data_IF_964538174360
#
_entry.id   IF_964538174360
#
_cell.length_a   1.000
_cell.length_b   1.000
_cell.length_c   1.000
_cell.angle_alpha   90.00
_cell.angle_beta   90.00
_cell.angle_gamma   90.00
#
_symmetry.space_group_name_H-M   'P 1'
#
loop_
_entity.id
_entity.type
_entity.pdbx_description
1 polymer ?
#
# COMPACT_ATOMS: atom_id res chain seq x y z
N UNK A 1 4.91 -4.38 -4.09
CA UNK A 1 3.76 -4.06 -4.13
C UNK A 1 3.34 -5.55 -3.55
N UNK A 2 1.94 -5.52 -3.27
CA UNK A 2 0.97 -6.57 -2.64
C UNK A 2 -0.17 -5.99 -2.70
N UNK A 3 -1.03 -7.05 -3.41
CA UNK A 3 -2.39 -7.51 -3.46
C UNK A 3 -3.34 -7.33 -2.57
N UNK A 4 -4.20 -6.89 -2.31
CA UNK A 4 -4.90 -6.46 -1.46
C UNK A 4 -5.65 -8.22 -0.81
N UNK A 5 -5.90 -9.52 -2.03
CA UNK A 5 -6.55 -10.69 -1.00
C UNK A 5 -4.74 -11.06 -0.77
N UNK A 6 -3.26 -10.65 -1.17
CA UNK A 6 -2.52 -11.74 -0.44
C UNK A 6 -1.90 -11.06 1.12
N UNK A 7 -2.89 -9.54 0.68
CA UNK A 7 -1.81 -8.62 2.12
C UNK A 7 -3.22 -9.14 3.28
N UNK A 8 -4.33 -9.97 3.20
CA UNK A 8 -5.04 -10.08 4.41
C UNK A 8 -4.90 -11.73 4.51
N UNK A 9 -4.24 -12.38 3.99
CA UNK A 9 -4.61 -14.01 3.60
C UNK A 9 -3.06 -14.84 4.35
N UNK A 10 -2.74 -15.87 5.18
CA UNK A 10 -1.58 -16.35 5.36
C UNK A 10 -0.06 -15.54 5.50
N UNK A 11 1.14 -16.19 5.71
CA UNK A 11 2.20 -15.71 6.31
C UNK A 11 2.28 -13.68 5.77
N UNK A 12 1.48 -13.08 4.51
CA UNK A 12 2.13 -12.24 4.48
C UNK A 12 1.00 -11.13 5.31
N UNK A 13 -0.52 -11.84 5.57
CA UNK A 13 -1.10 -11.11 6.86
C UNK A 13 0.03 -10.74 7.96
N UNK A 14 0.58 -11.61 8.15
CA UNK A 14 1.71 -11.30 10.16
C UNK A 14 2.78 -10.78 9.38
N UNK A 15 2.80 -10.47 8.36
CA UNK A 15 4.67 -9.82 7.94
C UNK A 15 4.49 -8.34 7.87
N UNK A 16 2.83 -7.49 8.43
CA UNK A 16 3.42 -6.02 8.44
C UNK A 16 4.16 -5.74 9.65
N UNK A 17 4.08 -6.30 10.77
CA UNK A 17 5.11 -6.28 11.83
C UNK A 17 6.52 -6.74 11.34
N UNK A 18 6.64 -6.69 10.28
CA UNK A 18 8.68 -6.57 9.97
C UNK A 18 9.10 -5.21 10.00
N UNK A 19 8.32 -4.55 9.68
CA UNK A 19 9.03 -2.94 10.13
C UNK A 19 9.17 -2.52 11.51
N UNK A 20 9.05 -3.64 12.63
CA UNK A 20 9.59 -3.41 13.81
C UNK A 20 11.18 -3.86 14.20
N UNK A 21 11.77 -4.70 12.79
CA UNK A 21 13.01 -5.47 12.90
C UNK A 21 14.27 -4.20 12.18
N UNK A 22 13.31 -3.42 11.50
CA UNK A 22 14.37 -2.67 10.77
C UNK A 22 15.36 -1.52 11.42
N UNK A 23 16.40 -1.09 11.50
CA UNK A 23 17.32 -0.53 12.28
C UNK A 23 17.48 0.52 11.25
N UNK A 24 16.96 2.28 11.64
CA UNK A 24 16.97 3.27 10.67
C UNK A 24 18.70 3.34 10.38
N UNK A 25 19.79 3.24 11.78
CA UNK A 25 20.52 3.72 11.66
C UNK A 25 21.35 2.40 10.26
N UNK A 26 21.55 1.57 10.30
CA UNK A 26 22.10 0.44 9.41
C UNK A 26 21.64 -0.01 8.73
N UNK A 27 20.36 -0.25 8.43
CA UNK A 27 19.34 -1.64 7.50
C UNK A 27 19.00 -0.26 6.70
N UNK A 28 18.70 -1.24 5.05
CA UNK A 28 17.85 -0.53 4.30
C UNK A 28 16.44 -0.34 4.47
N UNK A 29 15.51 -0.20 4.00
CA UNK A 29 13.97 0.12 4.09
C UNK A 29 13.04 -0.64 3.08
N UNK A 30 12.21 -0.65 3.71
CA UNK A 30 10.90 -1.32 2.84
C UNK A 30 9.61 -0.46 2.64
N UNK A 31 9.39 -0.23 1.15
CA UNK A 31 8.06 0.67 1.19
C UNK A 31 7.00 -0.05 0.62
N UNK A 32 6.13 -0.59 1.75
CA UNK A 32 5.39 -1.44 0.96
C UNK A 32 3.90 -0.11 0.09
N UNK A 33 3.53 -1.11 -0.68
CA UNK A 33 2.32 -0.62 -1.61
C UNK A 33 1.52 -1.53 -1.81
N UNK A 34 0.53 -1.47 -1.16
CA UNK A 34 -0.66 -2.30 -0.65
C UNK A 34 -1.44 -1.78 -2.46
N UNK A 35 -1.89 -2.47 -3.16
CA UNK A 35 -2.79 -2.64 -4.07
C UNK A 35 -4.06 -2.60 -3.91
N UNK A 36 -5.09 -2.11 -3.75
CA UNK A 36 -6.52 -1.77 -2.92
C UNK A 36 -7.12 -2.70 -4.47
N UNK A 37 -7.52 -3.29 -5.11
CA UNK A 37 -8.26 -3.64 -6.29
C UNK A 37 -9.84 -3.63 -6.09
N UNK A 38 -10.30 -4.72 -4.75
CA UNK A 38 -11.41 -4.99 -4.31
C UNK A 38 -11.38 -6.30 -4.28
N UNK A 39 -11.03 -7.19 -5.13
CA UNK A 39 -11.26 -8.38 -5.27
C UNK A 39 -9.94 -9.62 -5.05
N UNK A 40 -9.96 -11.00 -4.53
CA UNK A 40 -9.57 -11.82 -4.94
C UNK A 40 -9.77 -12.08 -5.99
N UNK A 41 -9.34 -13.64 -6.78
CA UNK A 41 -9.55 -14.42 -8.08
C UNK A 41 -11.35 -14.24 -8.01
N UNK A 42 -11.95 -14.51 -7.32
CA UNK A 42 -13.66 -14.62 -7.66
C UNK A 42 -14.09 -13.61 -6.32
N UNK A 43 -13.70 -13.60 -4.88
CA UNK A 43 -14.54 -13.56 -4.22
C UNK A 43 -14.15 -11.51 -3.51
N UNK A 44 -14.64 -10.44 -2.59
CA UNK A 44 -14.22 -9.54 -2.38
C UNK A 44 -13.01 -9.83 -1.55
N UNK A 45 -12.19 -9.05 -1.26
CA UNK A 45 -11.51 -8.04 0.14
C UNK A 45 -12.13 -7.82 1.34
N UNK A 46 -11.47 -8.36 2.54
CA UNK A 46 -12.11 -7.78 3.63
C UNK A 46 -11.27 -6.17 3.76
N UNK A 47 -10.37 -6.08 3.28
CA UNK A 47 -9.80 -4.73 2.93
C UNK A 47 -10.63 -3.85 2.31
N UNK A 48 -11.40 -3.96 1.35
CA UNK A 48 -11.94 -3.22 0.42
C UNK A 48 -13.45 -3.05 1.23
N UNK A 49 -13.77 -3.71 1.78
CA UNK A 49 -14.96 -3.63 2.69
C UNK A 49 -14.70 -2.45 3.93
N UNK A 50 -13.63 -1.99 4.28
CA UNK A 50 -13.71 -1.40 5.51
C UNK A 50 -13.48 0.07 4.90
N UNK A 51 -13.59 1.01 6.38
CA UNK A 51 -14.08 2.29 5.43
C UNK A 51 -12.47 2.87 4.93
N UNK A 52 -12.24 4.21 4.88
CA UNK A 52 -10.64 4.65 4.97
C UNK A 52 -9.93 4.93 6.20
N UNK A 53 -10.94 5.36 7.23
CA UNK A 53 -10.54 5.43 8.35
C UNK A 53 -9.79 4.78 8.80
N UNK A 54 -10.96 3.41 8.58
CA UNK A 54 -10.32 1.82 9.70
C UNK A 54 -9.50 1.22 8.88
N UNK A 55 -9.12 1.27 7.52
CA UNK A 55 -7.91 1.14 6.94
C UNK A 55 -6.88 2.02 7.47
N UNK A 56 -6.72 3.24 7.49
CA UNK A 56 -5.77 3.99 7.91
C UNK A 56 -5.16 3.26 9.84
N UNK A 57 -6.41 3.62 10.33
CA UNK A 57 -6.17 3.27 11.63
C UNK A 57 -5.51 1.62 11.87
N UNK A 58 -5.83 0.95 10.84
CA UNK A 58 -4.96 -0.28 10.83
C UNK A 58 -3.62 -0.08 10.63
N UNK A 59 -3.91 0.30 9.42
CA UNK A 59 -1.90 0.14 9.21
C UNK A 59 -1.17 1.06 10.32
N UNK A 60 -1.64 2.35 10.51
CA UNK A 60 -1.21 3.14 11.88
C UNK A 60 -1.15 2.39 12.68
N UNK A 61 -1.62 1.10 13.15
CA UNK A 61 -1.65 0.09 14.32
C UNK A 61 -0.43 -0.71 13.92
N UNK A 62 -0.03 -1.23 12.74
CA UNK A 62 0.92 -1.99 12.59
C UNK A 62 2.09 -1.14 12.67
N UNK A 63 2.29 0.43 12.62
CA UNK A 63 3.79 1.15 12.65
C UNK A 63 3.45 1.85 11.69
N UNK A 64 2.95 1.73 10.35
CA UNK A 64 3.14 2.77 9.51
C UNK A 64 2.38 3.96 9.28
N UNK A 65 3.08 5.15 8.35
CA UNK A 65 2.48 6.18 8.29
C UNK A 65 1.61 6.01 6.58
N UNK A 66 0.53 5.59 6.88
CA UNK A 66 -0.28 5.26 5.33
C UNK A 66 -0.35 6.56 4.19
N UNK A 67 -0.06 6.52 3.09
CA UNK A 67 -0.33 7.30 2.09
C UNK A 67 -0.90 6.85 1.38
N UNK A 68 -2.37 7.41 0.72
CA UNK A 68 -3.73 7.10 -0.38
C UNK A 68 -2.63 7.72 -1.62
N UNK A 69 -3.63 6.84 -2.49
CA UNK A 69 -3.67 6.98 -4.16
C UNK A 69 -4.99 6.36 -4.52
N UNK A 70 -5.83 7.31 -4.91
CA UNK A 70 -7.33 6.59 -5.36
C UNK A 70 -7.72 6.99 -6.36
N UNK A 71 -8.69 6.35 -7.14
CA UNK A 71 -8.81 6.79 -8.26
C UNK A 71 -9.28 5.97 -9.60
N UNK A 72 -9.45 6.32 -10.78
CA UNK A 72 -9.77 5.46 -11.56
C UNK A 72 -8.84 5.81 -12.92
N UNK A 73 -9.36 7.07 -13.27
CA UNK A 73 -8.02 8.03 -13.80
C UNK A 73 -6.67 7.93 -14.27
N UNK A 74 -6.71 7.48 -15.40
CA UNK A 74 -4.82 6.64 -15.37
C UNK A 74 -4.18 7.86 -15.79
N UNK A 75 -4.26 9.18 -16.20
CA UNK A 75 -2.91 10.03 -15.89
C UNK A 75 -2.93 11.02 -14.46
N UNK A 76 -4.14 10.91 -14.02
CA UNK A 76 -4.28 11.34 -12.06
C UNK A 76 -3.65 10.47 -11.36
N UNK A 77 -3.73 9.38 -11.84
CA UNK A 77 -3.38 8.18 -11.01
C UNK A 77 -2.07 8.28 -10.87
N UNK A 78 -1.21 8.48 -12.34
CA UNK A 78 -0.10 8.18 -12.49
C UNK A 78 0.94 9.61 -11.54
N UNK A 79 0.18 10.57 -11.50
CA UNK A 79 0.55 12.08 -11.42
C UNK A 79 0.50 11.58 -10.06
N UNK A 80 -0.29 11.58 -9.20
CA UNK A 80 -0.39 10.98 -7.86
C UNK A 80 0.30 10.14 -7.04
N UNK A 81 0.41 9.31 -7.70
CA UNK A 81 1.56 7.86 -7.51
C UNK A 81 2.83 8.32 -7.27
N UNK A 82 3.21 9.11 -8.41
CA UNK A 82 4.50 9.62 -8.48
C UNK A 82 5.01 10.92 -7.65
N UNK A 83 4.07 11.61 -7.31
CA UNK A 83 4.02 12.55 -6.02
C UNK A 83 4.12 11.66 -4.83
N UNK A 84 3.34 10.79 -4.18
CA UNK A 84 3.43 10.02 -3.38
C UNK A 84 4.41 9.34 -3.06
N UNK A 85 5.10 8.75 -4.44
CA UNK A 85 6.21 7.80 -4.64
C UNK A 85 7.72 8.57 -3.95
N UNK A 86 7.45 9.73 -4.43
CA UNK A 86 8.33 11.15 -4.27
C UNK A 86 8.53 11.51 -2.55
N UNK A 87 7.03 11.72 -1.58
CA UNK A 87 7.37 11.97 -0.46
C UNK A 87 7.92 11.07 0.16
N UNK A 88 7.29 9.22 -0.15
CA UNK A 88 7.46 8.40 0.73
C UNK A 88 9.13 8.29 0.50
N UNK A 89 9.90 8.27 -0.06
CA UNK A 89 11.19 8.33 -0.51
C UNK A 89 11.70 9.69 0.83
N UNK A 90 11.51 10.70 0.47
CA UNK A 90 12.27 11.80 1.04
C UNK A 90 12.20 11.24 2.49
N UNK A 91 11.21 10.33 3.02
CA UNK A 91 10.21 10.78 4.30
C UNK A 91 11.44 9.36 4.97
N UNK A 92 11.20 7.92 4.19
CA UNK A 92 12.50 7.25 4.33
C UNK A 92 13.63 7.56 4.92
N UNK A 93 14.55 8.60 3.60
CA UNK A 93 15.56 9.63 4.14
C UNK A 93 15.64 10.06 5.04
N UNK A 94 14.81 11.01 5.52
CA UNK A 94 14.77 11.87 6.79
C UNK A 94 15.31 10.77 7.83
N UNK A 95 14.33 9.82 7.91
CA UNK A 95 14.25 8.97 8.82
C UNK A 95 15.28 8.50 9.60
N UNK A 96 16.19 7.74 8.02
CA UNK A 96 17.62 7.20 8.30
C UNK A 96 18.81 8.70 8.55
N UNK A 97 18.50 9.58 7.90
CA UNK A 97 19.47 10.30 8.15
C UNK A 97 19.56 11.17 10.04
N UNK A 98 18.48 11.20 10.89
CA UNK A 98 18.27 11.57 11.53
C UNK A 98 18.48 10.81 12.78
N UNK A 99 18.25 9.26 12.13
CA UNK A 99 19.07 8.10 13.44
C UNK A 99 20.01 7.94 13.37
N UNK A 100 21.05 8.04 12.06
CA UNK A 100 22.25 8.20 11.52
C UNK A 100 23.00 9.62 12.78
N UNK A 101 22.60 10.80 12.29
CA UNK A 101 22.95 11.46 12.60
C UNK A 101 22.95 12.03 14.32
N UNK A 102 21.93 11.33 15.24
CA UNK A 102 21.78 11.16 16.70
C UNK A 102 22.53 9.81 16.77
N UNK A 103 22.68 8.98 16.10
CA UNK A 103 23.34 7.61 16.64
C UNK A 103 22.30 7.18 17.51
N UNK A 104 20.79 7.21 17.47
CA UNK A 104 19.99 7.13 18.08
C UNK A 104 19.17 5.90 17.59
N UNK A 105 18.74 4.74 17.73
CA UNK A 105 17.78 4.03 17.04
C UNK A 105 16.37 4.20 17.79
N UNK A 106 15.86 5.03 17.24
CA UNK A 106 14.29 5.13 17.75
C UNK A 106 13.20 3.72 16.82
N UNK A 107 12.34 3.16 16.99
CA UNK A 107 11.63 2.36 15.98
C UNK A 107 10.90 3.89 15.24
N UNK A 108 10.96 4.03 14.24
CA UNK A 108 10.18 4.77 13.03
C UNK A 108 9.23 4.58 13.00
N UNK A 109 8.47 5.53 12.53
CA UNK A 109 6.95 5.01 11.93
C UNK A 109 7.21 5.16 10.08
N UNK A 110 7.45 4.12 9.51
CA UNK A 110 7.81 4.11 8.17
C UNK A 110 6.80 4.58 7.42
N UNK A 111 6.63 4.91 6.06
CA UNK A 111 5.99 5.69 5.17
C UNK A 111 5.25 3.56 4.06
N UNK A 112 4.05 3.72 4.07
CA UNK A 112 3.57 2.70 3.68
C UNK A 112 2.89 3.82 2.25
N UNK A 113 2.44 3.18 0.84
CA UNK A 113 1.39 3.55 -0.11
C UNK A 113 -0.06 2.26 0.01
N UNK A 114 -1.01 2.76 -0.42
CA UNK A 114 -2.01 2.45 -0.71
C UNK A 114 -2.81 3.23 -1.91
N UNK A 115 -2.79 2.34 -2.38
CA UNK A 115 -2.90 2.26 -4.13
C UNK A 115 -4.52 1.74 -4.25
N UNK A 116 -5.27 2.66 -4.21
CA UNK A 116 -6.74 1.87 -4.68
C UNK A 116 -7.40 2.54 -5.42
N UNK A 117 -7.50 1.34 -6.47
CA UNK A 117 -7.99 1.62 -8.43
C UNK A 117 -9.18 0.58 -8.41
N UNK A 118 -9.99 0.20 -9.33
CA UNK A 118 -10.78 -0.22 -10.10
C UNK A 118 -9.91 -2.12 -10.26
N UNK A 119 -10.54 -2.67 -9.61
CA UNK A 119 -10.21 -4.32 -10.95
C UNK A 119 -9.80 -4.40 -12.01
N UNK A 120 -8.64 -4.89 -12.59
CA UNK A 120 -8.08 -4.69 -13.97
C UNK A 120 -8.14 -3.63 -14.63
N UNK A 121 -8.03 -2.63 -13.81
CA UNK A 121 -7.71 -1.27 -13.91
C UNK A 121 -6.25 -1.15 -15.28
N UNK A 122 -6.99 -0.12 -16.45
CA UNK A 122 -5.84 0.07 -17.30
C UNK A 122 -5.89 -0.88 -18.15
N UNK A 123 -6.60 -2.53 -18.30
CA UNK A 123 -6.98 -3.42 -18.87
C UNK A 123 -8.53 -3.70 -19.67
N UNK A 124 -8.31 -3.90 -20.98
CA UNK A 124 -9.64 -4.07 -21.59
C UNK A 124 -10.87 -4.91 -20.93
N UNK A 125 -11.95 -3.87 -20.45
CA UNK A 125 -13.40 -4.14 -19.66
C UNK A 125 -14.03 -5.89 -20.26
N UNK A 126 -13.58 -5.98 -21.62
CA UNK A 126 -13.81 -7.07 -21.71
C UNK A 126 -13.00 -8.19 -22.90
N UNK A 127 -12.92 -9.11 -22.71
CA UNK A 127 -11.78 -10.07 -23.50
C UNK A 127 -13.17 -11.06 -23.93
N UNK A 128 -12.91 -11.55 -24.74
CA UNK A 128 -13.62 -12.62 -25.94
C UNK A 128 -15.24 -12.53 -25.70
N UNK A 129 -15.48 -11.20 -25.39
CA UNK A 129 -17.27 -11.52 -25.28
C UNK A 129 -16.97 -11.06 -23.32
N UNK A 130 -16.32 -11.64 -22.81
CA UNK A 130 -16.41 -11.87 -21.52
C UNK A 130 -16.10 -10.59 -20.75
N UNK A 131 -16.92 -9.81 -19.59
CA UNK A 131 -16.77 -8.71 -18.76
C UNK A 131 -14.93 -9.49 -17.50
N UNK A 132 -14.03 -8.59 -17.31
CA UNK A 132 -13.21 -9.12 -16.61
C UNK A 132 -13.92 -9.32 -14.90
N UNK A 133 -13.25 -10.19 -14.19
CA UNK A 133 -14.09 -10.79 -12.82
C UNK A 133 -13.24 -9.26 -12.47
N UNK A 134 -14.89 -8.48 -11.67
CA UNK A 134 -14.74 -7.24 -10.61
C UNK A 134 -15.19 -6.27 -11.35
N UNK A 135 -15.21 -6.54 -12.77
CA UNK A 135 -15.60 -5.43 -13.47
C UNK A 135 -17.22 -5.09 -13.91
N UNK A 136 -17.94 -6.78 -13.66
CA UNK A 136 -19.18 -6.85 -14.18
C UNK A 136 -20.39 -5.88 -13.02
N UNK A 137 -19.99 -5.07 -11.90
CA UNK A 137 -20.62 -4.55 -10.79
C UNK A 137 -20.35 -3.30 -10.71
N UNK A 138 -19.87 -2.49 -11.78
CA UNK A 138 -19.83 -0.83 -11.60
C UNK A 138 -20.80 0.01 -12.60
#
# INVERSE_FOLDING_TARGET
MVGDGEAETGPLATSWHSNKFLNPIRDGAVLPVLHLNGYKINNPTLLARISHEELEALFVGYGYTPLFVEGNEPHSMHQGMAATMEHAVLEIRKIQQEARTSGKAKRPRWPMIILRSPKGWTAPRKVDGHYQIGRAHV
#
